data_IF_392431139980
#
_entry.id   IF_392431139980
#
_cell.length_a   1.000
_cell.length_b   1.000
_cell.length_c   1.000
_cell.angle_alpha   90.00
_cell.angle_beta   90.00
_cell.angle_gamma   90.00
#
_symmetry.space_group_name_H-M   'P 1'
#
loop_
_entity.id
_entity.type
_entity.pdbx_description
1 polymer ?
#
# COMPACT_ATOMS: atom_id res chain seq x y z
N UNK A 1 -18.97 26.19 5.50
CA UNK A 1 -17.69 24.84 5.20
C UNK A 1 -18.00 24.23 4.33
N UNK A 2 -16.92 24.21 3.53
CA UNK A 2 -17.48 22.95 2.52
C UNK A 2 -16.74 21.99 3.27
N UNK A 3 -17.29 20.55 3.36
CA UNK A 3 -17.31 19.11 3.75
C UNK A 3 -16.12 18.79 2.98
N UNK A 4 -14.92 18.29 4.11
CA UNK A 4 -14.44 17.23 2.86
C UNK A 4 -14.89 15.99 2.78
N UNK A 5 -14.87 15.70 1.60
CA UNK A 5 -15.44 15.00 0.96
C UNK A 5 -14.78 13.43 1.27
N UNK A 6 -15.34 12.59 1.43
CA UNK A 6 -15.20 11.14 1.71
C UNK A 6 -14.32 10.36 1.00
N UNK A 7 -12.68 10.11 2.00
CA UNK A 7 -12.17 9.78 0.91
C UNK A 7 -12.50 8.03 1.24
N UNK A 8 -11.91 6.63 0.24
CA UNK A 8 -11.14 5.60 0.48
C UNK A 8 -10.22 5.27 0.76
N UNK A 9 -9.25 6.41 0.25
CA UNK A 9 -7.83 5.64 1.03
C UNK A 9 -7.22 6.63 2.22
N UNK A 10 -6.15 5.89 2.94
CA UNK A 10 -5.64 6.59 3.94
C UNK A 10 -4.54 6.55 3.82
N UNK A 11 -3.59 7.44 4.35
CA UNK A 11 -1.98 7.68 3.79
C UNK A 11 -1.30 6.92 4.66
N UNK A 12 -0.48 6.32 4.37
CA UNK A 12 0.33 5.37 5.03
C UNK A 12 2.24 5.86 4.90
N UNK A 13 2.38 6.21 6.07
CA UNK A 13 3.87 6.32 5.67
C UNK A 13 4.75 5.63 5.61
N UNK A 14 5.56 5.22 4.78
CA UNK A 14 7.03 4.69 4.86
C UNK A 14 7.83 4.62 5.49
N UNK A 15 8.18 3.60 6.41
CA UNK A 15 9.61 3.71 7.16
C UNK A 15 10.39 3.12 6.46
N UNK A 16 10.41 1.56 5.91
CA UNK A 16 11.41 1.09 5.49
C UNK A 16 10.92 -0.32 5.07
N UNK A 17 11.45 -1.28 4.61
CA UNK A 17 11.41 -2.87 4.76
C UNK A 17 11.16 -2.80 5.98
N UNK A 18 10.07 -3.98 6.38
CA UNK A 18 9.44 -4.82 7.24
C UNK A 18 10.86 -5.87 7.32
N UNK A 19 11.08 -6.93 5.88
CA UNK A 19 11.47 -7.94 5.97
C UNK A 19 11.99 -8.41 4.16
N UNK A 20 13.29 -8.72 4.00
CA UNK A 20 13.19 -9.28 2.85
C UNK A 20 12.27 -9.67 1.61
N UNK A 21 12.19 -9.29 0.42
CA UNK A 21 10.43 -9.10 -0.30
C UNK A 21 10.47 -10.77 -0.80
N UNK A 22 9.42 -11.26 -0.78
CA UNK A 22 9.52 -12.85 -0.86
C UNK A 22 8.10 -12.89 -2.35
N UNK A 23 7.74 -14.26 -2.20
CA UNK A 23 6.31 -15.02 -2.96
C UNK A 23 5.72 -15.69 -2.12
N UNK A 24 4.94 -15.05 -2.50
CA UNK A 24 3.72 -16.14 -2.54
C UNK A 24 3.38 -17.51 -2.55
N UNK A 25 2.63 -18.22 -2.33
CA UNK A 25 2.72 -19.73 -2.91
C UNK A 25 2.29 -19.96 -4.08
N UNK A 26 1.42 -18.76 -4.94
CA UNK A 26 0.79 -18.69 -6.08
C UNK A 26 1.66 -18.09 -7.20
N UNK A 27 3.49 -17.28 -6.65
CA UNK A 27 4.03 -16.85 -7.29
C UNK A 27 3.66 -15.52 -7.33
N UNK A 28 2.72 -15.02 -7.03
CA UNK A 28 3.16 -12.96 -7.18
C UNK A 28 3.88 -12.70 -5.85
N UNK A 29 4.87 -11.87 -6.16
CA UNK A 29 5.51 -11.06 -5.25
C UNK A 29 5.26 -10.37 -4.45
N UNK A 30 5.85 -10.50 -3.15
CA UNK A 30 5.39 -9.70 -1.97
C UNK A 30 6.88 -8.70 -1.25
N UNK A 31 6.48 -7.68 -1.48
CA UNK A 31 7.17 -6.34 -0.99
C UNK A 31 6.59 -5.71 0.16
N UNK A 32 7.15 -6.26 1.40
CA UNK A 32 6.77 -5.66 3.35
C UNK A 32 7.90 -4.78 3.43
N UNK A 33 6.60 -4.05 3.90
CA UNK A 33 7.01 -2.49 4.70
C UNK A 33 6.37 -2.58 6.26
N UNK A 34 7.69 -1.38 6.80
CA UNK A 34 7.08 -0.90 8.04
C UNK A 34 6.43 0.24 7.67
N UNK A 35 4.90 0.15 8.20
CA UNK A 35 4.32 1.66 7.94
C UNK A 35 3.88 2.40 8.91
N UNK A 36 3.61 3.36 8.99
CA UNK A 36 2.42 4.60 10.35
C UNK A 36 1.70 4.99 9.69
N UNK A 37 0.59 4.61 10.49
CA UNK A 37 -1.05 5.34 10.57
C UNK A 37 -1.16 5.88 11.88
N UNK A 38 -1.63 6.93 11.53
CA UNK A 38 -2.09 7.85 12.98
C UNK A 38 -1.36 7.42 14.02
N UNK A 39 0.19 7.04 14.04
CA UNK A 39 1.12 6.88 14.94
C UNK A 39 1.07 5.79 15.38
N UNK A 40 0.64 4.41 14.68
CA UNK A 40 0.65 2.94 14.73
C UNK A 40 1.31 2.40 14.21
N UNK A 41 2.21 1.61 13.97
CA UNK A 41 3.18 0.76 13.53
C UNK A 41 2.67 -0.24 12.37
N UNK A 42 2.75 -0.74 11.31
CA UNK A 42 1.92 -1.99 11.16
C UNK A 42 3.25 -2.43 10.03
N UNK A 43 2.94 -3.74 10.07
CA UNK A 43 3.67 -4.58 8.83
C UNK A 43 3.02 -4.67 7.40
N UNK A 44 3.33 -3.49 6.46
CA UNK A 44 2.34 -3.66 5.14
C UNK A 44 2.97 -4.79 4.09
N UNK A 45 2.31 -5.72 3.61
CA UNK A 45 2.32 -6.83 2.33
C UNK A 45 1.95 -6.15 1.36
N UNK A 46 2.25 -5.58 0.83
CA UNK A 46 2.21 -5.32 -0.69
C UNK A 46 2.50 -6.72 -1.63
N UNK A 47 1.33 -7.09 -1.95
CA UNK A 47 1.55 -8.39 -3.56
C UNK A 47 0.76 -7.50 -4.51
N UNK A 48 2.04 -8.78 -5.50
CA UNK A 48 1.38 -7.89 -6.93
C UNK A 48 0.34 -8.72 -7.82
N UNK A 49 0.68 -8.88 -8.82
CA UNK A 49 -0.91 -9.66 -9.76
C UNK A 49 0.62 -10.91 -10.42
N UNK A 50 -0.52 -11.61 -10.63
CA UNK A 50 1.02 -13.18 -11.37
C UNK A 50 1.76 -12.46 -12.36
N UNK A 51 2.82 -12.60 -12.55
CA UNK A 51 3.56 -12.29 -13.39
C UNK A 51 4.26 -11.03 -13.29
N UNK A 52 3.82 -10.29 -12.45
CA UNK A 52 4.32 -9.05 -12.41
C UNK A 52 5.26 -8.86 -11.28
N UNK A 53 6.31 -7.96 -10.98
CA UNK A 53 7.63 -7.83 -10.67
C UNK A 53 7.49 -6.48 -9.42
N UNK A 54 8.41 -6.51 -8.42
CA UNK A 54 7.60 -5.39 -7.13
C UNK A 54 8.44 -3.88 -8.02
N UNK A 55 9.11 -4.01 -8.74
CA UNK A 55 9.60 -2.24 -9.45
C UNK A 55 8.70 -2.39 -10.37
N UNK A 56 7.57 -2.92 -11.24
CA UNK A 56 6.73 -2.31 -11.96
C UNK A 56 5.07 -2.51 -11.12
N UNK A 57 4.96 -3.14 -9.87
CA UNK A 57 3.91 -2.55 -8.76
C UNK A 57 3.90 -1.12 -8.09
N UNK A 58 5.60 -1.24 -7.94
CA UNK A 58 5.59 0.29 -7.93
C UNK A 58 5.57 1.44 -8.30
N UNK A 59 6.05 1.28 -9.76
CA UNK A 59 5.81 2.45 -11.23
C UNK A 59 4.06 2.34 -11.07
N UNK A 60 3.56 1.42 -11.19
CA UNK A 60 1.74 1.33 -11.59
C UNK A 60 1.41 2.19 -10.29
N UNK A 61 1.82 1.96 -9.11
CA UNK A 61 1.49 2.73 -7.91
C UNK A 61 1.71 4.28 -8.26
N UNK A 62 2.92 4.71 -8.38
CA UNK A 62 3.29 6.01 -8.33
C UNK A 62 2.83 6.83 -9.72
N UNK A 63 2.48 5.90 -10.74
CA UNK A 63 1.67 6.30 -12.03
C UNK A 63 0.45 6.79 -11.97
N UNK A 64 -0.18 6.46 -10.92
CA UNK A 64 -1.60 6.76 -10.68
C UNK A 64 -1.72 7.45 -9.20
N UNK A 65 -0.56 8.03 -8.57
CA UNK A 65 -0.68 8.67 -7.42
C UNK A 65 -1.18 8.15 -6.33
N UNK A 66 -1.09 6.68 -6.07
CA UNK A 66 -1.20 6.11 -5.09
C UNK A 66 0.29 6.02 -4.13
N UNK A 67 1.20 6.11 -4.88
CA UNK A 67 2.56 5.71 -4.10
C UNK A 67 3.50 7.52 -4.49
N UNK A 68 3.28 8.13 -3.64
CA UNK A 68 3.94 9.29 -3.67
C UNK A 68 4.79 10.05 -2.18
N UNK A 69 5.82 11.15 -2.62
CA UNK A 69 6.41 11.85 -1.20
C UNK A 69 5.54 13.28 -0.93
N UNK A 70 5.09 13.32 0.51
CA UNK A 70 5.38 14.68 1.01
C UNK A 70 6.14 15.79 0.92
N UNK A 71 5.45 16.38 1.43
CA UNK A 71 6.40 17.67 1.81
C UNK A 71 7.75 17.78 2.38
N UNK A 72 7.61 16.53 3.62
CA UNK A 72 8.93 16.13 4.28
C UNK A 72 9.73 15.26 3.19
N UNK A 73 9.58 14.98 2.32
CA UNK A 73 10.60 13.99 1.57
C UNK A 73 10.22 12.49 1.85
N UNK A 74 9.18 12.36 2.78
CA UNK A 74 8.87 10.91 3.22
C UNK A 74 8.05 10.21 2.02
N UNK A 75 7.76 9.16 1.68
CA UNK A 75 7.01 8.00 0.80
C UNK A 75 5.62 7.80 1.45
N UNK A 76 4.64 8.26 0.85
CA UNK A 76 3.46 7.76 1.36
C UNK A 76 2.68 6.90 0.24
N UNK A 77 2.02 5.77 0.92
CA UNK A 77 1.34 5.11 0.43
C UNK A 77 -0.27 5.38 0.66
N UNK A 78 -0.99 5.30 -0.48
CA UNK A 78 -2.51 5.47 -0.27
C UNK A 78 -3.10 4.30 -0.19
N UNK A 79 -3.74 3.72 0.88
CA UNK A 79 -3.80 2.48 1.25
C UNK A 79 -5.62 2.77 1.33
N UNK A 80 -6.10 1.48 0.66
CA UNK A 80 -7.69 1.22 0.48
C UNK A 80 -8.06 1.54 2.30
N UNK A 81 -9.21 1.60 2.54
CA UNK A 81 -9.39 2.11 3.57
C UNK A 81 -9.81 0.51 4.53
N UNK A 82 -10.49 0.10 3.23
CA UNK A 82 -10.78 -1.45 3.83
C UNK A 82 -9.84 -2.36 3.86
N UNK A 83 -8.43 -2.49 3.28
CA UNK A 83 -7.64 -3.02 3.55
C UNK A 83 -6.88 -2.79 4.66
N UNK A 84 -7.01 -1.67 5.83
CA UNK A 84 -6.49 -1.24 7.01
C UNK A 84 -7.66 -1.79 8.09
N UNK A 85 -9.25 -1.67 7.50
CA UNK A 85 -9.65 -2.44 8.79
C UNK A 85 -10.07 -3.88 8.42
N UNK A 86 -9.09 -4.66 7.62
CA UNK A 86 -8.97 -6.03 8.00
C UNK A 86 -7.60 -6.51 8.19
N UNK A 87 -6.79 -5.61 8.95
CA UNK A 87 -5.52 -5.66 9.26
C UNK A 87 -5.59 -6.70 10.70
N UNK A 88 -4.62 -7.63 10.65
CA UNK A 88 -5.01 -8.46 11.64
C UNK A 88 -3.70 -8.72 12.01
N UNK A 89 -3.13 -8.77 13.46
CA UNK A 89 -1.67 -8.96 13.96
C UNK A 89 -1.21 -7.94 13.39
N UNK A 90 -1.06 -6.60 13.51
CA UNK A 90 -0.23 -5.97 12.92
C UNK A 90 0.12 -5.74 11.36
N UNK A 91 -0.33 -6.64 10.79
CA UNK A 91 -0.29 -7.16 9.58
C UNK A 91 -1.46 -6.28 8.77
N UNK A 92 -0.78 -5.52 7.25
CA UNK A 92 -1.84 -5.06 6.35
C UNK A 92 -1.61 -5.85 4.96
N UNK A 93 -2.45 -6.39 4.35
CA UNK A 93 -2.58 -6.96 3.52
C UNK A 93 -2.93 -6.11 2.27
N UNK A 94 -2.15 -5.86 0.98
CA UNK A 94 -2.71 -4.83 0.37
C UNK A 94 -2.25 -5.55 -0.94
N UNK A 95 -3.37 -6.08 -1.91
CA UNK A 95 -2.88 -6.14 -3.18
C UNK A 95 -3.05 -5.23 -4.35
N UNK A 96 -2.40 -5.58 -5.52
CA UNK A 96 -2.32 -4.01 -6.08
C UNK A 96 -3.36 -4.04 -6.87
N UNK A 97 -4.45 -5.58 -7.19
CA UNK A 97 -5.89 -5.70 -7.56
C UNK A 97 -6.95 -4.97 -6.79
N UNK A 98 -6.88 -4.36 -5.17
CA UNK A 98 -7.51 -3.83 -4.68
C UNK A 98 -7.13 -2.53 -4.89
N UNK A 99 -6.07 -2.12 -5.59
CA UNK A 99 -5.81 -0.14 -6.14
C UNK A 99 -6.47 0.00 -7.22
N UNK A 100 -6.73 -1.33 -8.05
CA UNK A 100 -6.86 -0.86 -9.42
C UNK A 100 -8.45 -1.13 -9.49
N UNK A 101 -9.56 -2.09 -8.17
CA UNK A 101 -10.95 -1.74 -8.42
C UNK A 101 -11.20 -0.30 -7.65
N UNK A 102 -10.31 0.15 -6.87
CA UNK A 102 -10.23 1.43 -6.52
C UNK A 102 -10.28 2.92 -6.97
N UNK A 103 -9.57 2.12 -8.45
CA UNK A 103 -9.24 3.51 -9.79
C UNK A 103 -10.02 3.10 -10.69
N UNK A 104 -11.18 2.23 -10.66
CA UNK A 104 -12.21 1.72 -11.55
C UNK A 104 -11.88 0.90 -12.81
N UNK A 105 -10.58 0.34 -12.86
CA UNK A 105 -10.05 -0.82 -13.73
C UNK A 105 -9.62 -2.11 -13.81
#
# INVERSE_FOLDING_TARGET
MTETPISLTTPVTILGLAKRPGMTKDGRAVLSLNVEVDGNQYELNLVTKPGQGIQQALEYLASKGYLKKDNENQYLLLVPTWSLSKAKNGMIWLHIEDIEKLAGT
#
